data_IF_552096625713
#
_entry.id   IF_552096625713
#
_cell.length_a   1.000
_cell.length_b   1.000
_cell.length_c   1.000
_cell.angle_alpha   90.00
_cell.angle_beta   90.00
_cell.angle_gamma   90.00
#
_symmetry.space_group_name_H-M   'P 1'
#
loop_
_entity.id
_entity.type
_entity.pdbx_description
1 polymer ?
#
# COMPACT_ATOMS: atom_id res chain seq x y z
N UNK A 1 -13.80 1.29 -12.80
CA UNK A 1 -12.73 2.28 -13.39
C UNK A 1 -12.06 2.24 -12.10
N UNK A 2 -10.64 2.09 -12.21
CA UNK A 2 -9.93 2.25 -11.13
C UNK A 2 -10.20 3.56 -10.58
N UNK A 3 -10.72 4.24 -9.20
CA UNK A 3 -10.46 5.35 -8.85
C UNK A 3 -9.13 6.14 -9.16
N UNK A 4 -8.77 7.46 -9.54
CA UNK A 4 -7.65 8.38 -9.79
C UNK A 4 -6.99 8.11 -8.42
N UNK A 5 -5.58 7.69 -8.68
CA UNK A 5 -4.90 7.60 -7.01
C UNK A 5 -4.69 9.33 -6.13
N UNK A 6 -5.05 9.63 -5.31
CA UNK A 6 -4.53 10.50 -4.58
C UNK A 6 -3.27 10.76 -4.47
N UNK A 7 -2.10 11.45 -4.88
CA UNK A 7 -0.91 12.10 -4.53
C UNK A 7 -0.62 11.99 -3.02
N UNK A 8 0.85 10.93 -2.35
CA UNK A 8 0.79 10.66 -0.87
C UNK A 8 1.50 11.85 -0.97
N UNK A 9 0.81 12.55 0.40
CA UNK A 9 1.90 13.97 0.53
C UNK A 9 2.59 13.47 2.03
N UNK A 10 3.37 14.81 2.73
CA UNK A 10 3.65 14.23 4.23
C UNK A 10 2.49 14.18 5.40
N UNK A 11 1.28 15.08 5.26
CA UNK A 11 0.62 14.61 6.12
C UNK A 11 -0.32 13.61 6.29
N UNK A 12 -0.40 12.22 5.10
CA UNK A 12 -0.45 11.11 5.08
C UNK A 12 0.53 10.05 6.66
N UNK A 13 1.40 11.17 6.85
CA UNK A 13 2.21 9.75 7.68
C UNK A 13 2.55 10.77 9.41
N UNK A 14 1.47 12.33 9.37
CA UNK A 14 1.57 12.51 10.82
C UNK A 14 1.41 11.59 11.81
N UNK A 15 0.57 10.90 11.70
CA UNK A 15 0.64 9.91 12.92
C UNK A 15 1.69 8.23 12.48
N UNK A 16 2.18 8.18 12.05
CA UNK A 16 3.22 6.94 11.45
C UNK A 16 4.73 7.24 12.46
N UNK A 17 4.61 6.13 12.54
CA UNK A 17 5.99 5.56 13.61
C UNK A 17 7.10 5.92 12.64
N UNK A 18 7.96 6.36 12.74
CA UNK A 18 9.68 6.12 12.45
C UNK A 18 9.92 4.53 11.94
N UNK A 19 10.63 4.38 10.99
CA UNK A 19 11.32 5.25 9.30
C UNK A 19 9.82 5.54 8.68
N UNK A 20 8.79 5.59 8.91
CA UNK A 20 7.71 5.90 7.78
C UNK A 20 7.56 6.96 7.40
N UNK A 21 7.67 7.56 6.29
CA UNK A 21 7.50 8.56 5.38
C UNK A 21 7.35 8.73 3.94
N UNK A 22 6.74 9.36 3.34
CA UNK A 22 7.26 9.44 2.14
C UNK A 22 8.23 9.00 1.34
N UNK A 23 9.17 9.62 1.33
CA UNK A 23 10.63 9.06 1.26
C UNK A 23 10.95 7.79 1.29
N UNK A 24 10.58 6.91 2.74
CA UNK A 24 11.15 5.63 3.25
C UNK A 24 10.19 4.79 2.36
N UNK A 25 8.72 4.91 1.97
CA UNK A 25 8.20 3.91 1.08
C UNK A 25 8.72 3.95 -0.59
N UNK A 26 8.89 5.20 -1.12
CA UNK A 26 9.16 5.44 -2.52
C UNK A 26 10.73 4.80 -2.19
N UNK A 27 11.67 4.91 -1.14
CA UNK A 27 12.82 4.16 -1.45
C UNK A 27 12.92 2.47 -1.44
N UNK A 28 11.73 1.65 -0.85
CA UNK A 28 11.47 0.25 -0.49
C UNK A 28 10.91 0.34 -2.31
N UNK A 29 9.95 0.65 -3.08
CA UNK A 29 9.47 0.93 -4.47
C UNK A 29 10.74 0.93 -5.07
N UNK A 30 11.88 1.55 -4.80
CA UNK A 30 12.93 2.01 -5.67
C UNK A 30 13.23 0.42 -5.63
N UNK A 31 13.86 0.30 -4.42
CA UNK A 31 14.75 -0.53 -4.15
C UNK A 31 14.29 -2.31 -4.67
N UNK A 32 13.00 -2.39 -4.30
CA UNK A 32 12.45 -3.77 -5.23
C UNK A 32 11.38 -3.66 -6.40
N UNK A 33 11.83 -2.73 -6.91
CA UNK A 33 11.35 -2.43 -8.19
C UNK A 33 9.72 -2.57 -8.38
N UNK A 34 9.12 -1.87 -7.30
CA UNK A 34 7.30 -2.05 -6.86
C UNK A 34 6.75 -1.12 -8.02
N UNK A 35 5.65 -1.85 -8.45
CA UNK A 35 4.87 -0.71 -9.70
C UNK A 35 3.55 -0.38 -8.46
N UNK A 36 2.49 -1.37 -7.59
CA UNK A 36 1.93 -1.26 -6.96
C UNK A 36 2.12 -2.24 -5.38
N UNK A 37 1.91 -2.22 -4.30
CA UNK A 37 0.82 -2.64 -3.51
C UNK A 37 -0.36 -2.57 -3.43
N UNK A 38 -1.33 -3.74 -3.31
CA UNK A 38 -2.43 -3.88 -2.72
C UNK A 38 -3.01 -4.57 -1.99
N UNK A 39 -4.06 -3.82 -0.87
CA UNK A 39 -4.69 -4.61 0.63
C UNK A 39 -6.20 -4.63 0.20
N UNK A 40 -6.66 -6.26 0.15
CA UNK A 40 -7.80 -6.46 0.60
C UNK A 40 -8.33 -7.16 1.55
N UNK A 41 -7.64 -6.47 2.73
CA UNK A 41 -8.69 -6.73 4.05
C UNK A 41 -7.97 -8.11 4.72
N UNK A 42 -8.19 -8.73 5.89
CA UNK A 42 -7.73 -9.76 6.73
C UNK A 42 -6.22 -10.30 6.18
N UNK A 43 -5.53 -8.91 6.61
CA UNK A 43 -4.28 -9.69 6.53
C UNK A 43 -3.60 -9.94 4.59
N UNK A 44 -4.12 -9.55 4.05
CA UNK A 44 -4.32 -10.09 2.52
C UNK A 44 -3.53 -8.97 1.87
N UNK A 45 -2.45 -9.21 1.00
CA UNK A 45 -2.09 -8.10 -0.09
C UNK A 45 -1.43 -8.83 -1.13
N UNK A 46 -1.73 -8.33 -2.03
CA UNK A 46 -0.79 -8.42 -3.23
C UNK A 46 0.33 -7.41 -3.67
N UNK A 47 1.81 -8.26 -3.77
CA UNK A 47 2.87 -6.91 -4.44
C UNK A 47 3.02 -6.96 -5.60
N UNK A 48 3.16 -6.14 -6.13
CA UNK A 48 3.46 -6.01 -7.84
C UNK A 48 5.03 -5.65 -8.25
N UNK A 49 5.73 -6.56 -8.19
CA UNK A 49 6.67 -5.90 -9.25
C UNK A 49 6.30 -5.10 -10.48
N UNK A 50 7.66 -4.55 -11.21
CA UNK A 50 7.77 -4.38 -12.22
C UNK A 50 7.51 -5.25 -13.67
N UNK A 51 6.73 -5.10 -14.55
CA UNK A 51 6.49 -6.39 -15.53
C UNK A 51 4.95 -6.61 -15.18
N UNK A 52 4.48 -6.79 -14.05
CA UNK A 52 3.29 -7.22 -13.30
C UNK A 52 4.09 -8.84 -12.50
N UNK A 53 5.06 -8.84 -12.68
CA UNK A 53 5.93 -10.37 -11.57
C UNK A 53 5.40 -10.19 -10.66
N UNK A 54 4.60 -10.86 -9.62
CA UNK A 54 4.16 -10.33 -8.34
C UNK A 54 5.91 -10.67 -7.61
N UNK A 55 6.02 -10.35 -6.28
CA UNK A 55 7.06 -10.24 -5.49
C UNK A 55 6.55 -11.04 -4.72
N UNK A 56 6.83 -12.66 -4.87
CA UNK A 56 6.25 -13.59 -3.08
C UNK A 56 7.27 -14.21 -2.77
N UNK A 57 6.51 -14.08 -1.35
CA UNK A 57 8.19 -14.75 -0.34
C UNK A 57 8.81 -15.83 -1.20
N UNK A 58 9.93 -16.37 -0.76
CA UNK A 58 10.50 -17.49 -1.28
C UNK A 58 9.90 -18.70 -0.79
N UNK A 59 8.88 -18.92 0.68
CA UNK A 59 8.63 -19.81 1.16
C UNK A 59 6.98 -19.43 1.12
N UNK A 60 6.15 -20.70 1.41
CA UNK A 60 4.85 -20.73 1.89
C UNK A 60 4.79 -20.48 3.32
N UNK A 61 3.97 -19.57 4.02
CA UNK A 61 4.33 -18.65 5.51
C UNK A 61 5.53 -18.20 5.26
N UNK A 62 6.53 -17.74 4.55
CA UNK A 62 7.55 -16.62 4.68
C UNK A 62 6.77 -15.30 4.51
N UNK A 63 7.34 -14.43 5.53
CA UNK A 63 7.02 -13.29 5.34
C UNK A 63 8.42 -12.60 4.27
N UNK A 64 7.52 -11.26 3.98
CA UNK A 64 8.10 -10.09 3.22
C UNK A 64 9.48 -9.72 4.02
N UNK A 65 10.28 -9.20 3.33
CA UNK A 65 11.71 -8.75 3.70
C UNK A 65 10.84 -7.43 4.88
N UNK A 66 11.02 -7.15 5.90
CA UNK A 66 11.38 -6.43 7.05
C UNK A 66 10.71 -4.97 6.66
N UNK A 67 11.15 -3.95 5.91
CA UNK A 67 10.84 -2.75 5.14
C UNK A 67 9.39 -3.13 4.32
N UNK A 68 9.46 -4.08 3.38
CA UNK A 68 8.12 -4.09 2.75
C UNK A 68 7.16 -4.58 4.27
N UNK A 69 7.13 -5.56 4.90
CA UNK A 69 6.31 -5.45 6.30
C UNK A 69 6.05 -4.23 6.52
N UNK A 70 6.73 -3.17 7.20
CA UNK A 70 6.36 -2.06 7.60
C UNK A 70 5.75 -1.26 6.81
N UNK A 71 5.64 -1.46 5.14
CA UNK A 71 4.53 -0.67 4.62
C UNK A 71 3.10 -1.69 4.42
N UNK A 72 3.37 -3.00 4.68
CA UNK A 72 1.76 -3.34 4.86
C UNK A 72 1.01 -3.46 6.13
N UNK A 73 2.15 -3.20 6.90
CA UNK A 73 1.59 -2.68 8.56
C UNK A 73 1.14 -0.93 8.71
N UNK A 74 1.72 -0.52 7.68
CA UNK A 74 0.91 0.97 7.54
C UNK A 74 0.15 0.92 6.86
N UNK A 75 -0.11 0.75 5.89
CA UNK A 75 -1.33 0.39 4.99
C UNK A 75 -2.65 -0.25 5.24
N UNK A 76 -2.74 -1.37 6.63
CA UNK A 76 -3.05 -1.99 6.90
C UNK A 76 -3.89 -0.78 8.17
N UNK A 77 -3.01 0.09 8.60
CA UNK A 77 -3.77 0.86 9.81
C UNK A 77 -4.32 2.16 9.47
N UNK A 78 -4.22 2.70 8.09
CA UNK A 78 -4.45 3.76 7.60
C UNK A 78 -5.45 3.59 6.67
N UNK A 79 -5.92 2.50 6.80
CA UNK A 79 -7.19 1.49 5.81
C UNK A 79 -7.02 2.06 4.19
N UNK A 80 -5.31 2.39 3.80
CA UNK A 80 -4.95 2.39 2.12
C UNK A 80 -5.06 1.13 1.74
N UNK A 81 -6.06 0.99 0.33
CA UNK A 81 -6.10 -0.20 -0.01
C UNK A 81 -4.93 -0.26 -1.52
N UNK A 82 -4.34 0.93 -1.88
CA UNK A 82 -3.48 0.42 -2.85
C UNK A 82 -2.65 1.88 -2.68
N UNK A 83 -1.45 1.47 -2.51
CA UNK A 83 -0.03 2.27 -3.13
C UNK A 83 0.33 2.20 -4.25
N UNK A 84 0.45 2.69 -4.88
CA UNK A 84 1.22 2.47 -6.75
C UNK A 84 2.15 4.01 -6.94
N UNK A 85 3.57 3.35 -7.29
CA UNK A 85 4.57 4.43 -8.02
C UNK A 85 4.36 4.67 -9.40
N UNK A 86 4.70 5.55 -9.93
CA UNK A 86 4.66 6.10 -11.11
C UNK A 86 5.72 7.22 -11.66
N UNK A 87 6.38 7.34 -12.28
CA UNK A 87 7.09 8.98 -12.31
C UNK A 87 7.92 9.01 -11.50
N UNK A 88 7.97 8.03 -10.39
CA UNK A 88 8.58 9.17 -8.89
C UNK A 88 7.62 9.87 -8.06
N UNK A 89 6.50 9.33 -8.27
CA UNK A 89 5.39 10.15 -7.75
C UNK A 89 4.52 8.47 -6.90
N UNK A 90 4.14 8.82 -5.69
CA UNK A 90 3.55 7.61 -4.71
C UNK A 90 1.76 8.66 -5.33
N UNK A 91 0.91 7.05 -5.08
CA UNK A 91 -0.23 7.34 -5.20
C UNK A 91 -1.15 6.45 -4.27
N UNK A 92 -2.20 6.93 -3.24
CA UNK A 92 -2.74 6.16 -2.13
C UNK A 92 -4.42 5.77 -2.83
N UNK A 93 -5.08 4.96 -2.50
CA UNK A 93 -6.86 4.91 -3.11
C UNK A 93 -7.33 4.53 -1.54
N UNK A 94 -7.82 4.83 -1.24
CA UNK A 94 -8.71 4.10 0.12
C UNK A 94 -9.47 3.16 -0.32
N UNK A 95 -9.45 2.06 0.80
CA UNK A 95 -10.70 1.28 1.13
C UNK A 95 -12.22 1.98 1.19
N UNK A 96 -12.61 1.64 0.23
CA UNK A 96 -14.21 2.60 0.07
C UNK A 96 -14.80 1.96 1.26
N UNK A 97 -15.28 3.06 2.18
CA UNK A 97 -16.33 2.77 3.21
C UNK A 97 -17.82 2.37 2.64
N UNK A 98 -17.37 1.26 2.93
CA UNK A 98 -18.71 0.58 3.20
C UNK A 98 -19.90 1.54 3.62
N UNK A 99 -20.66 2.46 2.44
CA UNK A 99 -21.48 3.35 3.21
C UNK A 99 -22.87 2.21 3.38
N UNK A 100 -22.88 1.97 4.68
CA UNK A 100 -24.31 1.76 5.29
C UNK A 100 -25.62 1.61 4.20
N UNK A 101 -25.74 0.38 3.80
CA UNK A 101 -26.82 0.41 2.96
C UNK A 101 -28.28 0.99 3.58
N UNK A 102 -28.23 1.99 3.75
CA UNK A 102 -29.66 2.97 3.96
C UNK A 102 -30.67 2.22 5.29
N UNK A 103 -30.66 2.88 6.12
CA UNK A 103 -31.86 2.46 7.43
C UNK A 103 -32.49 4.22 7.21
N UNK A 104 -33.44 3.47 5.45
CA UNK A 104 -35.37 4.13 5.87
C UNK A 104 -35.95 3.48 6.57
N UNK A 105 -36.14 4.49 7.29
CA UNK A 105 -37.24 3.59 8.36
C UNK A 105 -38.27 5.39 9.21
#
# INVERSE_FOLDING_TARGET
>A
MYEAGIEMTNEDFEFAKLPLSKKFIRLIFEKYQLDYIAYFGENMFYVSGQNSQPLTPLYPNARYPEDIELVLDFMARERIRRIKYEGGILFRSAVPELRDSGNNS
#
